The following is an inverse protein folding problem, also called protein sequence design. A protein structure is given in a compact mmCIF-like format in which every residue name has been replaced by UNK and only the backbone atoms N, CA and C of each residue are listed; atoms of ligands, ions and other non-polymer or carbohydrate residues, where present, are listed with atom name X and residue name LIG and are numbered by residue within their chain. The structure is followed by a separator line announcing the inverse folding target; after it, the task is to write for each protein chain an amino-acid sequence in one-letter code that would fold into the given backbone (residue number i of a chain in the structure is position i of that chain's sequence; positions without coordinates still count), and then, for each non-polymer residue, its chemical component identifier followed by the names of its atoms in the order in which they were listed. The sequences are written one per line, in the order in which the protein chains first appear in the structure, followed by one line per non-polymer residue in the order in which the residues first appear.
data_IF_119701705971
#
_entry.id   IF_119701705971
#
_cell.length_a   1.000
_cell.length_b   1.000
_cell.length_c   1.000
_cell.angle_alpha   90.00
_cell.angle_beta   90.00
_cell.angle_gamma   90.00
#
_symmetry.space_group_name_H-M   'P 1'
#
loop_
_entity.id
_entity.type
_entity.pdbx_description
1 polymer ?
#
# COMPACT_ATOMS: atom_id res chain seq x y z
N UNK A 1 1.79 8.46 7.40
CA UNK A 1 0.67 8.92 8.52
C UNK A 1 0.94 9.96 9.59
N UNK A 2 2.24 9.47 10.73
CA UNK A 2 2.02 10.57 12.02
C UNK A 2 2.63 12.09 10.94
N UNK A 3 2.90 12.13 10.20
CA UNK A 3 3.38 13.50 9.84
C UNK A 3 2.21 14.54 9.04
N UNK A 4 1.05 13.73 8.98
CA UNK A 4 0.00 14.15 8.19
C UNK A 4 -1.35 14.23 9.45
N UNK A 5 -1.43 13.57 10.64
CA UNK A 5 -2.07 13.93 11.63
C UNK A 5 -1.49 14.64 12.26
N UNK A 6 -0.10 15.03 12.72
CA UNK A 6 0.08 16.68 13.23
C UNK A 6 0.13 17.75 12.49
N UNK A 7 0.12 17.94 11.37
CA UNK A 7 -0.38 19.04 10.34
C UNK A 7 -1.81 19.38 10.42
N UNK A 8 -2.72 18.49 10.33
CA UNK A 8 -3.82 18.30 10.01
C UNK A 8 -4.49 18.29 11.71
N UNK A 9 -3.97 18.09 12.65
CA UNK A 9 -4.35 17.91 14.23
C UNK A 9 -5.54 16.96 14.32
N UNK A 10 -5.25 16.19 13.72
CA UNK A 10 -6.25 14.46 13.56
C UNK A 10 -5.73 13.60 14.46
N UNK A 11 -6.61 12.76 14.69
CA UNK A 11 -6.21 11.04 15.69
C UNK A 11 -5.31 10.48 14.58
N UNK A 12 -4.21 9.41 14.60
CA UNK A 12 -4.27 8.54 14.23
C UNK A 12 -4.16 7.29 14.60
N UNK A 13 -4.77 6.80 13.71
CA UNK A 13 -4.72 4.88 13.71
C UNK A 13 -3.96 4.20 13.00
N UNK A 14 -3.13 3.17 13.37
CA UNK A 14 -1.98 2.28 12.74
C UNK A 14 -2.82 0.87 12.67
N UNK A 15 -2.29 0.43 10.88
CA UNK A 15 -2.79 -1.08 11.10
C UNK A 15 -1.15 -1.74 11.12
N UNK A 16 -1.10 -2.90 12.13
CA UNK A 16 0.12 -4.19 11.67
C UNK A 16 -0.91 -5.55 11.50
N UNK A 17 0.16 -5.98 11.14
CA UNK A 17 0.29 -7.42 10.50
C UNK A 17 0.33 -8.38 11.42
N UNK A 18 -0.25 -8.95 12.10
CA UNK A 18 0.30 -9.84 13.34
C UNK A 18 0.66 -11.13 12.86
N UNK A 19 1.78 -11.64 12.36
CA UNK A 19 2.15 -12.85 12.08
C UNK A 19 1.35 -13.79 13.08
N UNK A 20 0.26 -14.32 12.82
CA UNK A 20 -0.42 -15.95 13.73
C UNK A 20 1.17 -16.99 13.85
N UNK A 21 2.13 -16.87 14.72
CA UNK A 21 3.29 -17.87 14.99
C UNK A 21 2.25 -19.01 15.22
N UNK A 22 1.73 -19.94 14.87
CA UNK A 22 0.60 -21.26 15.24
C UNK A 22 1.89 -21.46 16.05
N UNK A 23 0.99 -21.64 17.44
CA UNK A 23 1.71 -22.73 18.50
C UNK A 23 2.26 -24.11 18.04
N UNK A 24 2.66 -24.32 16.65
CA UNK A 24 2.77 -25.90 16.12
C UNK A 24 3.95 -26.10 16.01
N UNK A 25 5.23 -24.92 16.93
CA UNK A 25 6.98 -25.27 16.39
C UNK A 25 7.31 -25.16 17.35
N UNK A 26 6.54 -26.87 18.30
CA UNK A 26 7.40 -27.65 19.65
C UNK A 26 8.45 -27.90 18.73
N UNK A 27 8.98 -27.39 18.00
CA UNK A 27 10.34 -28.45 17.38
C UNK A 27 11.25 -28.53 18.93
N UNK A 28 11.83 -29.65 18.93
CA UNK A 28 12.12 -30.02 20.09
C UNK A 28 13.85 -30.45 20.13
N UNK A 29 14.16 -30.26 18.57
CA UNK A 29 15.47 -30.28 18.04
C UNK A 29 15.98 -32.33 18.41
N UNK A 30 14.91 -32.79 18.56
CA UNK A 30 15.80 -34.15 18.81
C UNK A 30 15.03 -35.37 18.10
N UNK A 31 14.84 -35.08 16.86
CA UNK A 31 14.65 -35.51 15.63
C UNK A 31 15.08 -35.19 14.31
N UNK A 32 15.98 -36.09 13.99
CA UNK A 32 16.62 -36.43 12.57
C UNK A 32 14.96 -36.52 11.59
N UNK A 33 15.42 -36.14 10.76
CA UNK A 33 14.24 -36.53 9.21
C UNK A 33 14.05 -37.86 8.76
N UNK A 34 13.08 -38.25 9.00
CA UNK A 34 13.20 -39.87 8.80
C UNK A 34 13.55 -40.03 7.20
N UNK A 35 13.82 -41.34 7.13
CA UNK A 35 14.82 -40.99 5.46
C UNK A 35 13.02 -41.50 4.23
N UNK A 36 12.93 -40.81 3.73
CA UNK A 36 11.98 -40.50 2.06
C UNK A 36 12.27 -42.31 1.83
N UNK A 37 10.80 -42.87 1.85
CA UNK A 37 10.46 -43.97 0.90
C UNK A 37 10.26 -43.89 -0.31
N UNK A 38 11.07 -44.11 -1.46
CA UNK A 38 10.95 -44.18 -3.02
C UNK A 38 9.28 -44.23 -3.60
N UNK A 39 8.70 -43.74 -4.16
CA UNK A 39 8.49 -44.08 -5.31
C UNK A 39 7.45 -42.89 -6.32
N UNK A 40 8.31 -42.63 -7.14
CA UNK A 40 7.73 -42.62 -8.60
C UNK A 40 8.10 -41.45 -9.81
N UNK A 41 8.95 -41.83 -10.20
CA UNK A 41 9.76 -41.50 -11.59
C UNK A 41 8.88 -40.52 -12.61
N UNK A 42 9.39 -39.20 -12.90
CA UNK A 42 9.03 -38.86 -13.95
C UNK A 42 10.58 -37.87 -14.95
N UNK A 43 10.71 -38.60 -16.21
CA UNK A 43 12.07 -38.22 -16.96
C UNK A 43 12.35 -36.79 -17.53
N UNK A 44 13.16 -36.14 -16.79
CA UNK A 44 12.92 -35.01 -17.27
C UNK A 44 14.46 -33.48 -16.64
N UNK A 45 15.83 -34.35 -17.12
CA UNK A 45 17.11 -33.20 -16.99
C UNK A 45 17.42 -33.36 -15.31
N UNK A 46 19.04 -33.65 -14.93
CA UNK A 46 19.23 -33.53 -13.30
C UNK A 46 20.01 -31.72 -13.83
N UNK A 47 19.46 -30.95 -12.92
CA UNK A 47 20.00 -29.77 -12.68
C UNK A 47 19.26 -28.71 -12.18
N UNK A 48 19.63 -28.44 -10.49
CA UNK A 48 18.75 -27.48 -9.98
C UNK A 48 17.34 -27.50 -9.67
N UNK A 49 16.87 -28.83 -8.77
CA UNK A 49 15.69 -28.21 -8.32
C UNK A 49 15.83 -26.96 -7.24
N UNK A 50 15.67 -26.36 -7.63
CA UNK A 50 14.78 -25.30 -6.83
C UNK A 50 13.89 -25.41 -5.90
N UNK A 51 14.27 -25.36 -4.43
CA UNK A 51 13.08 -25.09 -3.39
C UNK A 51 12.15 -24.20 -4.06
N UNK A 52 10.97 -25.21 -3.88
CA UNK A 52 9.50 -24.33 -4.21
C UNK A 52 9.37 -23.23 -2.99
N UNK A 53 9.80 -22.09 -3.10
CA UNK A 53 9.65 -20.93 -1.75
C UNK A 53 8.21 -21.35 -1.61
N UNK A 54 7.51 -21.79 -0.37
CA UNK A 54 6.20 -21.73 -0.23
C UNK A 54 5.34 -20.34 -0.06
N UNK A 55 4.35 -20.32 -1.12
CA UNK A 55 4.16 -18.67 -0.82
C UNK A 55 3.86 -18.40 1.07
N UNK A 56 4.82 -17.09 1.41
CA UNK A 56 4.45 -16.62 2.50
C UNK A 56 2.91 -16.19 2.62
N UNK A 57 2.41 -16.87 3.88
CA UNK A 57 1.13 -16.05 4.10
C UNK A 57 0.73 -15.09 4.91
N UNK A 58 -0.03 -13.97 3.87
CA UNK A 58 0.24 -12.80 4.70
C UNK A 58 -0.48 -12.33 6.18
N UNK A 59 0.12 -12.37 6.88
CA UNK A 59 -0.68 -12.10 8.41
C UNK A 59 -2.10 -11.52 8.39
N UNK A 60 -2.84 -11.51 8.89
CA UNK A 60 -4.19 -10.81 9.13
C UNK A 60 -4.01 -9.74 9.49
N UNK A 61 -4.42 -8.21 8.93
CA UNK A 61 -4.07 -6.62 9.34
C UNK A 61 -5.18 -7.04 10.49
N UNK A 62 -4.48 -6.13 11.57
CA UNK A 62 -5.47 -5.42 12.29
C UNK A 62 -4.98 -3.72 12.73
N UNK A 63 -6.42 -2.92 13.01
CA UNK A 63 -5.99 -1.86 13.58
C UNK A 63 -5.75 -1.69 15.02
N UNK A 64 -5.47 -0.58 15.26
CA UNK A 64 -4.63 0.42 16.45
C UNK A 64 -5.20 1.66 16.36
N UNK A 65 -6.24 2.18 17.46
CA UNK A 65 -6.80 3.32 17.47
C UNK A 65 -8.30 3.09 16.87
N UNK A 66 -8.82 4.41 17.44
CA UNK A 66 -10.41 5.14 17.36
C UNK A 66 -10.28 5.44 15.84
N UNK A 67 -11.64 4.61 14.88
CA UNK A 67 -12.21 5.03 13.56
C UNK A 67 -13.51 5.16 13.91
N UNK A 68 -14.41 4.78 14.49
CA UNK A 68 -15.71 4.29 14.74
C UNK A 68 -16.43 5.68 14.70
N UNK A 69 -17.30 6.19 13.14
CA UNK A 69 -17.84 7.35 13.23
C UNK A 69 -17.16 8.47 12.91
N UNK A 70 -15.94 8.25 11.97
CA UNK A 70 -15.21 8.82 11.65
C UNK A 70 -15.01 8.55 9.88
N UNK A 71 -14.44 9.77 9.26
CA UNK A 71 -13.69 9.32 7.75
C UNK A 71 -11.94 9.00 8.38
N UNK A 72 -12.14 8.01 7.53
CA UNK A 72 -10.25 7.33 7.67
C UNK A 72 -9.61 7.56 6.35
N UNK A 73 -8.70 8.19 6.68
CA UNK A 73 -7.74 8.59 5.66
C UNK A 73 -6.18 7.90 5.45
N UNK A 74 -6.19 6.79 4.95
CA UNK A 74 -4.77 5.90 4.94
C UNK A 74 -3.83 6.98 3.51
N UNK A 75 -2.56 6.73 4.49
CA UNK A 75 -1.83 7.63 3.83
C UNK A 75 -0.42 6.73 3.54
N UNK A 76 0.22 6.65 2.33
CA UNK A 76 1.04 6.07 1.82
C UNK A 76 1.91 6.81 0.60
N UNK A 77 2.98 6.44 0.46
CA UNK A 77 3.83 7.24 -0.42
C UNK A 77 3.74 6.58 -1.98
N UNK A 78 3.64 5.07 -2.01
CA UNK A 78 2.94 4.66 -3.12
C UNK A 78 1.73 3.39 -3.15
N UNK A 79 1.10 3.62 -4.17
CA UNK A 79 0.41 2.54 -4.74
C UNK A 79 0.57 1.82 -5.60
N UNK A 80 0.61 0.67 -5.58
CA UNK A 80 0.81 -0.45 -6.91
C UNK A 80 -0.28 -1.57 -6.60
N UNK A 81 0.61 -2.70 -6.00
CA UNK A 81 -0.57 -3.18 -5.30
C UNK A 81 -1.57 -2.76 -4.59
N UNK A 82 -2.63 -3.32 -4.47
CA UNK A 82 -3.98 -2.67 -3.98
C UNK A 82 -4.66 -3.83 -2.87
N UNK A 83 -4.56 -4.90 -2.56
CA UNK A 83 -5.19 -5.60 -2.12
C UNK A 83 -4.80 -5.75 -0.39
N UNK A 84 -4.03 -4.72 -0.18
CA UNK A 84 -3.89 -4.75 1.21
C UNK A 84 -4.20 -3.43 1.52
N UNK A 85 -4.59 -2.21 0.72
CA UNK A 85 -5.47 -1.29 0.71
C UNK A 85 -6.60 -2.17 0.72
N UNK A 86 -7.36 -2.66 0.07
CA UNK A 86 -8.46 -3.17 -0.09
C UNK A 86 -8.94 -4.02 1.50
N UNK A 87 -7.77 -4.72 1.66
CA UNK A 87 -7.90 -5.70 2.94
C UNK A 87 -8.48 -4.22 4.45
N UNK A 88 -7.59 -3.76 4.50
CA UNK A 88 -7.52 -2.05 5.13
C UNK A 88 -9.03 -1.41 5.30
N UNK A 89 -9.13 -1.22 3.87
CA UNK A 89 -10.52 -0.27 4.03
C UNK A 89 -11.92 -1.72 4.68
N UNK A 90 -11.93 -2.87 4.08
CA UNK A 90 -12.79 -3.49 4.57
C UNK A 90 -13.05 -3.67 6.37
N UNK A 91 -11.45 -3.21 6.77
CA UNK A 91 -11.69 -3.57 8.18
C UNK A 91 -11.66 -2.42 8.88
N UNK A 92 -11.69 -1.39 8.45
CA UNK A 92 -11.94 0.22 8.63
C UNK A 92 -13.44 0.10 8.95
N UNK A 93 -14.14 -0.39 7.90
CA UNK A 93 -15.60 0.15 7.36
C UNK A 93 -16.48 -1.07 8.67
N UNK A 94 -15.78 -2.13 8.77
CA UNK A 94 -16.48 -3.16 9.89
C UNK A 94 -16.09 -2.67 11.55
N UNK A 95 -14.99 -1.75 11.27
CA UNK A 95 -14.54 -0.52 12.49
C UNK A 95 -15.23 0.42 12.58
N UNK A 96 -16.44 0.84 12.03
CA UNK A 96 -17.73 1.76 11.79
C UNK A 96 -16.67 3.40 11.24
N UNK A 97 -15.73 3.49 10.41
CA UNK A 97 -15.63 4.59 9.55
C UNK A 97 -16.83 4.46 8.65
N UNK A 98 -17.19 5.47 8.57
CA UNK A 98 -18.34 6.04 7.32
C UNK A 98 -18.07 6.22 6.29
N UNK A 99 -16.49 6.64 5.83
CA UNK A 99 -15.38 7.00 4.63
C UNK A 99 -14.28 6.53 4.64
N UNK A 100 -14.05 6.01 3.31
CA UNK A 100 -12.50 5.54 3.52
C UNK A 100 -11.81 6.19 1.95
N UNK A 101 -10.78 7.24 2.31
CA UNK A 101 -9.98 7.79 1.32
C UNK A 101 -8.40 6.97 0.54
N UNK A 102 -7.86 7.21 0.26
CA UNK A 102 -6.49 6.69 0.41
C UNK A 102 -5.90 7.67 -0.45
N UNK A 103 -4.53 8.38 0.28
CA UNK A 103 -3.75 8.82 -0.39
C UNK A 103 -2.17 8.93 -0.66
N UNK A 104 -2.04 8.46 -1.93
CA UNK A 104 -0.32 8.41 -1.83
C UNK A 104 0.13 9.20 -2.96
N UNK A 105 1.46 9.02 -3.16
CA UNK A 105 2.03 10.04 -3.88
C UNK A 105 2.12 9.37 -4.78
N UNK A 106 2.39 8.55 -5.27
CA UNK A 106 2.69 7.65 -6.28
C UNK A 106 1.30 6.51 -7.24
N UNK A 107 0.92 6.78 -7.80
CA UNK A 107 -0.09 6.10 -8.30
C UNK A 107 0.34 5.02 -9.71
N UNK A 108 1.12 4.19 -9.26
CA UNK A 108 1.20 2.66 -10.38
C UNK A 108 0.37 1.96 -10.64
N UNK A 109 -0.76 1.42 -9.54
CA UNK A 109 -2.13 1.12 -10.09
C UNK A 109 -1.97 0.10 -10.84
N UNK A 110 -1.12 -1.18 -10.87
CA UNK A 110 -0.55 -2.40 -11.85
C UNK A 110 -1.74 -3.42 -11.81
N UNK A 111 -1.75 -3.97 -13.25
CA UNK A 111 -2.59 -4.99 -13.00
C UNK A 111 -4.57 -4.48 -12.86
N UNK A 112 -4.41 -5.27 -12.20
CA UNK A 112 -6.23 -5.32 -11.81
C UNK A 112 -6.55 -4.42 -10.97
N UNK A 113 -5.53 -3.36 -10.49
CA UNK A 113 -5.99 -2.24 -9.39
C UNK A 113 -7.15 -1.34 -9.61
N UNK A 114 -6.76 -0.56 -10.88
CA UNK A 114 -8.61 0.15 -10.68
C UNK A 114 -9.97 -0.58 -10.84
N UNK A 115 -9.89 -2.22 -11.03
CA UNK A 115 -11.22 -2.94 -10.73
C UNK A 115 -11.01 -3.08 -9.52
N UNK A 116 -10.26 -3.09 -8.70
CA UNK A 116 -10.27 -3.93 -7.24
C UNK A 116 -10.81 -2.92 -6.29
N UNK A 117 -10.24 -1.42 -6.56
CA UNK A 117 -10.55 -0.10 -6.36
C UNK A 117 -11.97 0.08 -6.38
N UNK A 118 -12.69 0.07 -7.32
CA UNK A 118 -13.79 0.20 -7.61
C UNK A 118 -14.76 -0.87 -7.03
N UNK A 119 -14.51 -2.17 -7.27
CA UNK A 119 -15.42 -3.21 -6.62
C UNK A 119 -14.77 -2.62 -4.54
N UNK A 120 -14.31 -2.35 -4.13
CA UNK A 120 -13.69 -2.05 -2.68
C UNK A 120 -14.74 -1.09 -1.86
N UNK A 121 -14.68 -1.31 -0.35
CA UNK A 121 -15.25 0.18 0.10
C UNK A 121 -14.16 0.82 0.30
N UNK A 122 -13.30 1.41 -0.66
CA UNK A 122 -12.98 2.27 -0.74
C UNK A 122 -13.57 3.69 -1.53
N UNK A 123 -13.74 4.70 -0.97
CA UNK A 123 -14.51 5.89 -1.09
C UNK A 123 -13.48 6.91 -2.34
N UNK A 124 -12.59 6.99 -2.24
CA UNK A 124 -11.53 7.97 -3.26
C UNK A 124 -10.54 7.85 -3.06
N UNK A 125 -9.92 7.78 -4.06
CA UNK A 125 -8.22 7.62 -4.14
C UNK A 125 -7.69 8.69 -4.62
N UNK A 126 -6.51 9.40 -4.01
CA UNK A 126 -5.94 10.33 -4.16
C UNK A 126 -4.38 10.06 -4.67
N UNK A 127 -4.36 10.27 -6.20
CA UNK A 127 -2.66 10.18 -6.35
C UNK A 127 -2.13 11.56 -7.00
N UNK A 128 -0.81 11.62 -6.93
CA UNK A 128 0.02 12.51 -8.02
C UNK A 128 0.06 12.28 -9.48
N UNK A 129 0.09 13.39 -10.21
CA UNK A 129 0.52 12.80 -11.70
C UNK A 129 2.40 12.43 -11.77
N UNK A 130 2.82 11.88 -10.31
CA UNK A 130 4.03 11.44 -10.84
C UNK A 130 4.44 10.52 -11.57
N UNK A 131 3.22 9.49 -12.18
CA UNK A 131 3.15 8.19 -13.14
C UNK A 131 2.11 8.64 -13.56
N UNK A 132 2.33 8.41 -15.22
CA UNK A 132 0.65 8.51 -15.91
C UNK A 132 0.01 7.24 -15.49
N UNK A 133 -1.26 7.59 -15.16
CA UNK A 133 -2.59 6.93 -15.07
C UNK A 133 -3.72 6.54 -15.72
N UNK A 134 -4.03 7.51 -16.56
CA UNK A 134 -4.49 7.88 -17.81
C UNK A 134 -6.07 6.75 -17.63
N UNK A 135 -5.47 5.37 -18.07
CA UNK A 135 -6.00 4.35 -18.44
C UNK A 135 -6.74 3.92 -17.29
N UNK A 136 -6.12 3.83 -16.38
CA UNK A 136 -6.45 3.42 -14.61
C UNK A 136 -7.77 4.18 -14.30
N UNK A 137 -8.15 5.75 -15.00
CA UNK A 137 -8.52 6.71 -14.22
C UNK A 137 -9.79 6.31 -15.10
N UNK A 138 -9.60 6.16 -16.24
CA UNK A 138 -10.60 5.92 -17.41
C UNK A 138 -11.24 4.40 -16.87
N UNK A 139 -10.94 3.64 -15.86
CA UNK A 139 -11.49 2.42 -15.68
C UNK A 139 -11.99 2.37 -13.82
N UNK A 140 -11.78 3.46 -13.65
CA UNK A 140 -11.79 3.89 -12.22
C UNK A 140 -12.00 5.20 -11.33
N UNK A 141 -13.63 5.54 -11.48
CA UNK A 141 -13.71 7.22 -11.71
C UNK A 141 -13.45 7.59 -10.33
N UNK A 142 -13.19 6.49 -9.20
CA UNK A 142 -12.91 7.08 -7.73
C UNK A 142 -11.30 7.29 -7.48
N UNK A 143 -10.91 7.50 -8.49
CA UNK A 143 -8.93 8.00 -8.64
C UNK A 143 -8.93 9.30 -9.09
N UNK A 144 -8.40 10.30 -8.30
CA UNK A 144 -8.52 11.42 -8.38
C UNK A 144 -7.00 12.10 -8.35
N UNK A 145 -6.79 12.80 -9.15
CA UNK A 145 -5.04 13.12 -9.82
C UNK A 145 -4.94 14.50 -9.10
N UNK A 146 -3.70 14.55 -8.04
CA UNK A 146 -3.75 15.83 -7.87
C UNK A 146 -2.06 16.50 -8.88
N UNK A 147 -2.11 17.78 -9.59
CA UNK A 147 -0.79 17.94 -10.31
C UNK A 147 -0.07 18.42 -9.40
N UNK A 148 1.40 18.20 -9.58
CA UNK A 148 2.76 18.39 -9.00
C UNK A 148 3.39 18.93 -10.00
N UNK A 149 3.05 20.06 -11.23
CA UNK A 149 3.77 20.22 -12.13
C UNK A 149 4.58 21.14 -11.47
N UNK A 150 4.13 22.16 -11.22
CA UNK A 150 4.24 23.29 -10.15
C UNK A 150 5.29 23.15 -9.02
N UNK A 151 5.14 22.25 -8.64
CA UNK A 151 6.60 22.18 -7.28
C UNK A 151 8.00 21.62 -8.46
N UNK A 152 7.67 20.72 -9.24
CA UNK A 152 8.64 20.26 -10.39
C UNK A 152 9.10 21.96 -10.69
N UNK A 153 8.19 22.42 -11.51
CA UNK A 153 8.30 24.16 -12.68
C UNK A 153 9.63 24.35 -11.28
N UNK A 154 9.16 25.02 -10.15
CA UNK A 154 9.33 25.67 -9.42
C UNK A 154 10.65 25.12 -8.87
N UNK A 155 11.22 23.87 -8.56
CA UNK A 155 12.33 23.64 -8.05
C UNK A 155 13.53 23.34 -9.37
N UNK A 156 12.82 23.36 -10.60
CA UNK A 156 13.74 23.04 -11.85
C UNK A 156 14.46 25.22 -11.60
N UNK A 157 13.30 25.73 -11.88
CA UNK A 157 13.73 27.42 -11.68
C UNK A 157 14.66 27.56 -11.24
N UNK A 158 14.44 27.28 -9.75
CA UNK A 158 15.20 27.72 -8.56
C UNK A 158 17.29 27.03 -9.11
N UNK A 159 16.86 25.78 -9.30
CA UNK A 159 18.08 25.10 -9.11
C UNK A 159 18.84 25.61 -10.28
N UNK A 160 17.95 25.96 -11.47
CA UNK A 160 18.96 26.78 -12.77
C UNK A 160 18.98 28.00 -12.57
N UNK A 161 18.77 28.83 -11.65
CA UNK A 161 19.02 30.18 -10.75
C UNK A 161 20.17 30.54 -9.83
N UNK A 162 20.21 29.05 -9.33
CA UNK A 162 21.15 29.60 -7.74
C UNK A 162 20.14 29.35 -6.49
N UNK A 163 18.92 29.75 -7.22
CA UNK A 163 18.16 30.13 -5.64
C UNK A 163 17.87 28.77 -4.43
N UNK A 164 17.82 29.71 -3.58
CA UNK A 164 17.26 28.47 -2.24
C UNK A 164 16.45 27.63 -2.55
N UNK A 165 16.07 26.68 -2.19
CA UNK A 165 15.29 25.26 -2.25
C UNK A 165 14.04 25.22 -0.88
N UNK A 166 14.57 26.35 0.17
CA UNK A 166 14.20 25.81 1.49
C UNK A 166 12.22 26.71 1.14
N UNK A 167 11.77 27.58 -0.10
CA UNK A 167 10.93 27.90 -0.15
C UNK A 167 9.99 27.36 -0.85
N UNK A 168 10.11 25.91 -1.40
CA UNK A 168 9.79 24.89 -2.47
C UNK A 168 8.07 24.82 -1.48
N UNK A 169 8.76 24.08 0.04
CA UNK A 169 8.16 23.24 1.22
C UNK A 169 7.05 24.70 2.31
N UNK A 170 7.07 25.84 2.02
CA UNK A 170 6.58 26.79 2.54
C UNK A 170 5.28 27.87 1.80
N UNK A 171 5.75 27.98 0.50
CA UNK A 171 4.84 28.58 -0.36
C UNK A 171 3.80 28.48 -1.70
N UNK A 172 4.21 27.08 -2.03
CA UNK A 172 3.39 26.37 -3.22
C UNK A 172 1.49 25.83 -2.35
N UNK A 173 0.50 26.56 -3.00
CA UNK A 173 -0.58 26.70 -2.95
C UNK A 173 -1.09 25.48 -3.87
N UNK A 174 -2.61 25.23 -4.17
CA UNK A 174 -2.91 23.93 -4.68
C UNK A 174 -3.65 25.20 -6.05
N UNK A 175 -3.94 26.27 -5.52
CA UNK A 175 -4.84 26.96 -6.53
C UNK A 175 -4.17 27.66 -7.71
N UNK A 176 -2.86 28.02 -7.76
CA UNK A 176 -1.92 28.02 -9.05
C UNK A 176 -1.52 27.41 -10.02
#
# INVERSE_FOLDING_TARGET
AQSYAERLRLGLAVMHGEAQCSESDMADGRHSPPPMSSGRTTSGHPGLELPLMMAKEKPPITVVGDVGGRIAIIVDDIIDDVEDFVAAAEILKERGAYKIYIMATHGLLSAEAPRLIEESAIDEVVVTNTVPHEVQKLQCPKIKTVDVSMILAEAIRRIHNGESMAYLFRNITVDD
#
